data_IF_587591862824
#
_entry.id   IF_587591862824
#
_cell.length_a   1.000
_cell.length_b   1.000
_cell.length_c   1.000
_cell.angle_alpha   90.00
_cell.angle_beta   90.00
_cell.angle_gamma   90.00
#
_symmetry.space_group_name_H-M   'P 1'
#
loop_
_entity.id
_entity.type
_entity.pdbx_description
1 polymer ?
#
# COMPACT_ATOMS: atom_id res chain seq x y z
N UNK A 1 -1.72 24.64 -2.96
CA UNK A 1 -1.39 23.06 -2.41
C UNK A 1 -2.26 21.92 -3.35
N UNK A 2 -1.56 21.49 -4.39
CA UNK A 2 -2.09 19.89 -5.05
C UNK A 2 -2.91 18.84 -4.07
N UNK A 3 -4.07 18.31 -4.16
CA UNK A 3 -5.05 17.85 -3.20
C UNK A 3 -3.91 16.08 -3.12
N UNK A 4 -2.90 15.70 -4.24
CA UNK A 4 -1.73 15.46 -3.78
C UNK A 4 -0.94 15.59 -2.71
N UNK A 5 -0.24 16.78 -2.65
CA UNK A 5 0.84 16.83 -1.07
C UNK A 5 0.07 16.84 -0.16
N UNK A 6 -1.11 17.08 -0.22
CA UNK A 6 -2.10 16.69 1.14
C UNK A 6 -2.18 15.51 1.24
N UNK A 7 -2.20 14.69 0.77
CA UNK A 7 -2.38 13.43 0.61
C UNK A 7 -1.12 12.88 1.00
N UNK A 8 0.02 13.14 0.75
CA UNK A 8 1.60 12.78 1.10
C UNK A 8 1.64 13.36 2.40
N UNK A 9 1.03 14.66 2.47
CA UNK A 9 1.32 14.65 4.05
C UNK A 9 0.77 13.75 5.00
N UNK A 10 -0.63 13.11 4.56
CA UNK A 10 -1.50 12.34 5.62
C UNK A 10 -1.20 10.85 5.54
N UNK A 11 -0.23 10.81 4.47
CA UNK A 11 0.82 9.67 4.61
C UNK A 11 1.88 9.70 5.70
N UNK A 12 2.63 10.30 5.64
CA UNK A 12 3.39 11.03 6.27
C UNK A 12 2.82 10.93 7.83
N UNK A 13 1.41 11.21 8.07
CA UNK A 13 1.48 11.73 9.52
C UNK A 13 0.84 10.19 9.85
N UNK A 14 0.55 9.10 9.08
CA UNK A 14 -0.06 8.12 9.45
C UNK A 14 1.40 7.15 9.93
N UNK A 15 2.47 7.34 9.17
CA UNK A 15 3.91 6.77 9.60
C UNK A 15 4.14 7.04 11.25
N UNK A 16 3.73 8.25 11.51
CA UNK A 16 4.25 8.53 13.29
C UNK A 16 2.99 8.21 13.96
N UNK A 17 1.83 7.64 13.39
CA UNK A 17 0.87 6.79 14.23
C UNK A 17 1.61 5.51 14.43
N UNK A 18 1.81 4.60 13.41
CA UNK A 18 2.26 3.55 13.22
C UNK A 18 3.84 3.52 14.16
N UNK A 19 4.46 3.97 13.71
CA UNK A 19 5.78 4.26 15.16
C UNK A 19 5.35 4.20 16.37
N UNK A 20 3.75 4.97 17.20
CA UNK A 20 3.93 4.78 18.50
C UNK A 20 3.31 3.46 18.64
N UNK A 21 2.49 2.86 17.72
CA UNK A 21 2.42 1.02 17.46
C UNK A 21 3.70 0.04 17.73
N UNK A 22 5.04 0.83 17.17
CA UNK A 22 6.02 0.05 17.12
C UNK A 22 6.70 -0.38 15.96
N UNK A 23 5.98 0.65 14.99
CA UNK A 23 6.66 -0.03 13.74
C UNK A 23 7.27 0.70 13.13
N UNK A 24 8.53 0.48 12.79
CA UNK A 24 10.00 1.39 12.27
C UNK A 24 9.69 1.76 10.75
N UNK A 25 10.38 2.81 10.55
CA UNK A 25 10.37 3.51 9.55
C UNK A 25 10.67 2.35 8.36
N UNK A 26 11.48 1.16 8.35
CA UNK A 26 11.42 0.59 7.26
C UNK A 26 10.57 -0.31 7.03
N UNK A 27 9.43 -0.37 8.00
CA UNK A 27 8.55 -1.72 8.13
C UNK A 27 7.23 -0.52 6.93
N UNK A 28 7.13 0.94 7.49
CA UNK A 28 6.49 1.30 7.32
C UNK A 28 6.59 1.62 5.46
N UNK A 29 7.65 1.86 5.13
CA UNK A 29 8.48 1.93 3.51
C UNK A 29 7.63 0.58 3.01
N UNK A 30 8.00 -0.38 3.93
CA UNK A 30 7.39 -1.96 2.87
C UNK A 30 5.80 -1.64 3.14
N UNK A 31 5.51 -1.04 4.08
CA UNK A 31 3.79 -1.62 3.63
C UNK A 31 3.24 -0.62 2.59
N UNK A 32 3.97 0.60 2.41
CA UNK A 32 3.58 1.18 1.45
C UNK A 32 4.09 0.63 0.32
N UNK A 33 5.10 0.09 0.15
CA UNK A 33 4.93 -0.79 -1.10
C UNK A 33 4.39 -1.98 -1.39
N UNK A 34 3.71 -2.53 -0.53
CA UNK A 34 2.73 -3.51 -1.03
C UNK A 34 1.87 -3.09 -1.53
N UNK A 35 0.83 -1.71 -0.75
CA UNK A 35 -0.05 -1.02 -1.28
C UNK A 35 -0.25 -0.40 -2.47
N UNK A 36 1.18 0.53 -2.56
CA UNK A 36 1.02 1.44 -3.88
C UNK A 36 1.27 0.46 -4.82
N UNK A 37 2.02 -0.55 -4.72
CA UNK A 37 2.05 -1.65 -6.06
C UNK A 37 0.51 -2.30 -6.64
N UNK A 38 -0.37 -2.98 -5.53
CA UNK A 38 -1.66 -3.41 -6.11
C UNK A 38 -2.07 -2.08 -6.45
N UNK A 39 -2.59 -1.09 -6.15
CA UNK A 39 -2.97 0.41 -5.99
C UNK A 39 -2.42 0.24 -7.71
N UNK A 40 -1.61 0.36 -7.93
CA UNK A 40 -0.63 0.90 -9.44
C UNK A 40 -0.95 -0.40 -10.56
N UNK A 41 -1.28 -1.44 -10.11
CA UNK A 41 -1.39 -2.68 -10.79
C UNK A 41 -3.19 -2.12 -11.47
N UNK A 42 -4.06 -1.82 -10.78
CA UNK A 42 -5.33 -1.63 -11.01
C UNK A 42 -5.62 -0.28 -11.98
N UNK A 43 -4.74 0.87 -11.87
CA UNK A 43 -4.70 2.07 -12.31
C UNK A 43 -3.80 1.97 -13.64
N UNK A 44 -2.85 0.73 -14.23
CA UNK A 44 -2.49 0.46 -15.19
C UNK A 44 -2.92 -0.70 -16.12
N UNK A 45 -4.29 -0.83 -15.30
CA UNK A 45 -5.27 -2.31 -16.43
C UNK A 45 -4.24 -3.54 -16.10
N UNK A 46 -3.12 -3.68 -15.41
CA UNK A 46 -2.44 -4.74 -14.87
C UNK A 46 -2.86 -5.67 -13.94
N UNK A 47 -3.83 -5.58 -13.05
CA UNK A 47 -3.94 -6.03 -12.61
C UNK A 47 -5.18 -7.45 -12.50
N UNK A 48 -5.02 -8.06 -13.68
CA UNK A 48 -5.05 -8.99 -14.15
C UNK A 48 -3.69 -10.23 -14.10
N UNK A 49 -2.89 -9.58 -13.96
CA UNK A 49 -1.81 -10.49 -13.22
C UNK A 49 -1.36 -10.84 -11.64
N UNK A 50 -2.94 -10.55 -11.05
CA UNK A 50 -2.81 -10.75 -9.88
C UNK A 50 -4.65 -11.57 -9.87
N UNK A 51 -4.27 -12.45 -9.00
CA UNK A 51 -5.82 -13.56 -8.52
C UNK A 51 -6.74 -12.69 -8.43
N UNK A 52 -8.13 -12.47 -8.92
CA UNK A 52 -9.41 -11.93 -8.72
C UNK A 52 -9.37 -11.30 -7.37
N UNK A 53 -9.61 -12.39 -6.72
CA UNK A 53 -9.65 -12.88 -5.09
C UNK A 53 -8.75 -11.37 -4.37
N UNK A 54 -7.71 -11.47 -5.00
CA UNK A 54 -6.34 -10.54 -4.20
C UNK A 54 -6.31 -8.73 -4.45
N UNK A 55 -6.97 -8.42 -5.65
CA UNK A 55 -6.93 -7.15 -6.14
C UNK A 55 -7.12 -6.01 -5.17
N UNK A 56 -6.77 -4.68 -5.34
CA UNK A 56 -7.20 -3.38 -4.63
C UNK A 56 -8.70 -3.65 -4.52
N UNK A 57 -9.77 -3.50 -5.40
CA UNK A 57 -11.04 -3.53 -4.77
C UNK A 57 -11.49 -4.36 -4.46
N UNK A 58 -11.41 -5.54 -4.39
CA UNK A 58 -11.49 -6.34 -3.55
C UNK A 58 -11.20 -6.63 -1.96
N UNK A 59 -10.24 -5.83 -1.80
CA UNK A 59 -9.85 -5.85 -0.42
C UNK A 59 -10.22 -4.70 0.25
N UNK A 60 -10.89 -3.32 -0.99
CA UNK A 60 -11.37 -2.19 0.15
C UNK A 60 -13.17 -2.51 -0.25
N UNK A 61 -13.29 -3.22 -0.64
CA UNK A 61 -14.20 -3.97 -0.19
C UNK A 61 -14.58 -4.90 0.71
N UNK A 62 -13.74 -5.36 1.54
CA UNK A 62 -13.47 -6.22 2.63
C UNK A 62 -14.25 -5.01 3.70
N UNK A 63 -15.02 -5.36 4.92
CA UNK A 63 -15.64 -4.66 5.90
C UNK A 63 -13.82 -4.11 6.67
N UNK A 64 -14.20 -3.08 7.26
CA UNK A 64 -13.24 -2.23 8.11
C UNK A 64 -12.41 -3.16 8.78
N UNK A 65 -13.11 -3.57 9.53
CA UNK A 65 -12.50 -4.59 10.90
C UNK A 65 -11.84 -6.24 10.88
N UNK A 66 -12.12 -6.55 9.37
CA UNK A 66 -11.75 -7.51 8.34
C UNK A 66 -10.81 -7.38 7.74
N UNK A 67 -10.32 -6.66 7.01
CA UNK A 67 -10.06 -6.04 5.88
C UNK A 67 -8.53 -6.64 6.27
N UNK A 68 -7.63 -6.26 7.45
CA UNK A 68 -5.94 -6.34 7.92
C UNK A 68 -6.17 -8.13 7.90
N UNK A 69 -7.31 -8.92 8.24
CA UNK A 69 -6.84 -10.46 8.18
C UNK A 69 -7.02 -10.79 6.41
N UNK A 70 -7.96 -9.78 5.85
CA UNK A 70 -7.64 -10.22 4.50
C UNK A 70 -6.18 -9.83 3.79
N UNK A 71 -6.15 -8.97 4.10
CA UNK A 71 -4.85 -8.02 4.02
C UNK A 71 -3.80 -9.15 3.82
N UNK A 72 -3.58 -10.10 5.32
CA UNK A 72 -2.83 -10.58 5.78
C UNK A 72 -2.49 -11.92 4.55
N UNK A 73 -3.87 -12.62 4.08
CA UNK A 73 -4.13 -13.87 3.60
C UNK A 73 -3.47 -13.22 2.08
N UNK A 74 -3.81 -12.17 1.92
CA UNK A 74 -3.57 -11.77 -0.19
C UNK A 74 -1.60 -11.62 0.30
N UNK A 75 -1.45 -11.03 1.19
CA UNK A 75 0.41 -11.15 0.83
C UNK A 75 0.79 -12.46 1.22
N UNK A 76 0.47 -13.61 1.86
CA UNK A 76 0.85 -14.69 1.93
C UNK A 76 0.82 -15.39 0.49
N UNK A 77 -0.59 -14.89 0.03
CA UNK A 77 -1.24 -15.82 -1.32
C UNK A 77 -0.18 -15.01 -2.70
N UNK A 78 0.03 -13.85 -2.83
CA UNK A 78 0.92 -12.71 -3.65
C UNK A 78 2.10 -13.94 -3.18
N UNK A 79 3.01 -13.89 -2.51
CA UNK A 79 4.15 -14.01 -1.93
C UNK A 79 4.51 -15.80 -2.55
N UNK A 80 3.27 -16.74 -3.01
CA UNK A 80 3.39 -17.40 -3.74
C UNK A 80 2.93 -17.83 -4.81
N UNK A 81 2.81 -16.71 -5.48
CA UNK A 81 2.63 -16.48 -6.97
C UNK A 81 3.14 -17.60 -8.19
N UNK A 82 2.49 -17.39 -8.96
CA UNK A 82 3.25 -18.41 -9.97
C UNK A 82 4.17 -17.47 -10.74
N UNK A 83 3.49 -16.07 -10.76
CA UNK A 83 3.89 -14.94 -11.67
C UNK A 83 5.23 -14.25 -10.56
N UNK A 84 6.65 -14.45 -11.47
CA UNK A 84 7.97 -13.94 -10.67
C UNK A 84 7.94 -12.85 -10.18
N UNK A 85 7.81 -11.57 -11.39
CA UNK A 85 7.75 -10.29 -10.22
C UNK A 85 6.61 -10.39 -9.02
N UNK A 86 5.23 -10.58 -9.77
CA UNK A 86 4.74 -10.53 -8.02
C UNK A 86 5.05 -11.42 -6.68
N UNK A 87 5.57 -12.52 -7.09
CA UNK A 87 6.17 -13.17 -6.25
C UNK A 87 7.38 -12.72 -5.73
N UNK A 88 8.33 -12.07 -6.43
CA UNK A 88 9.29 -11.41 -5.80
C UNK A 88 9.20 -10.20 -4.90
N UNK A 89 8.09 -9.26 -5.49
CA UNK A 89 7.90 -8.05 -4.78
C UNK A 89 7.46 -8.89 -3.35
N UNK A 90 6.50 -9.90 -3.49
CA UNK A 90 5.57 -10.29 -2.11
C UNK A 90 5.88 -11.60 -1.41
N UNK A 91 7.48 -11.78 -1.75
CA UNK A 91 8.30 -12.96 -1.26
C UNK A 91 8.67 -12.74 0.55
N UNK A 92 8.31 -13.80 1.34
CA UNK A 92 7.52 -13.50 2.41
C UNK A 92 6.76 -11.96 3.29
N UNK A 93 6.34 -11.62 2.21
CA UNK A 93 5.33 -10.52 2.64
C UNK A 93 4.57 -10.76 4.16
N UNK A 94 5.61 -10.04 4.93
CA UNK A 94 4.46 -9.85 6.36
C UNK A 94 3.89 -8.17 6.62
N UNK A 95 2.50 -8.18 7.62
CA UNK A 95 2.33 -6.72 7.83
C UNK A 95 2.69 -6.84 9.30
N UNK A 96 3.09 -5.52 9.52
CA UNK A 96 3.03 -5.25 10.71
C UNK A 96 2.22 -3.92 11.24
N UNK A 97 1.05 -3.61 10.45
CA UNK A 97 -0.08 -3.28 10.83
C UNK A 97 -0.66 -4.16 11.66
N UNK A 98 -0.91 -3.53 13.02
CA UNK A 98 -1.77 -4.21 14.16
C UNK A 98 -2.94 -3.62 14.13
N UNK A 99 -3.46 -2.90 13.55
CA UNK A 99 -5.12 -1.95 13.80
C UNK A 99 -5.82 -1.95 12.35
N UNK A 100 -6.27 -2.91 12.13
CA UNK A 100 -7.24 -2.38 10.77
C UNK A 100 -7.68 -0.77 10.16
N UNK A 101 -7.96 -0.22 11.38
CA UNK A 101 -8.55 1.14 11.49
C UNK A 101 -7.09 2.13 10.53
N UNK A 102 -6.22 1.45 10.97
CA UNK A 102 -4.69 1.85 10.29
C UNK A 102 -4.80 1.62 9.13
N UNK A 103 -4.39 0.26 8.89
CA UNK A 103 -4.64 -0.27 7.31
C UNK A 103 -5.79 0.20 6.67
N UNK A 104 -7.07 0.84 6.68
CA UNK A 104 -8.19 1.59 6.08
C UNK A 104 -8.03 2.40 5.68
N UNK A 105 -7.02 3.51 6.80
CA UNK A 105 -7.05 4.97 6.27
C UNK A 105 -6.02 4.67 5.37
N UNK A 106 -4.92 4.17 5.40
CA UNK A 106 -3.65 4.39 4.71
C UNK A 106 -4.52 4.02 2.93
N UNK A 107 -4.80 2.67 3.51
CA UNK A 107 -5.76 2.27 1.51
C UNK A 107 -6.66 3.00 0.95
N UNK A 108 -7.45 3.94 1.80
CA UNK A 108 -8.22 4.99 2.01
C UNK A 108 -7.37 6.15 1.30
N UNK A 109 -6.43 6.50 1.87
CA UNK A 109 -5.38 7.89 1.14
C UNK A 109 -4.97 7.59 -0.21
N UNK A 110 -4.20 6.30 -0.24
CA UNK A 110 -3.74 6.10 -1.57
C UNK A 110 -4.76 6.03 -2.56
N UNK A 111 -5.98 5.82 -1.86
CA UNK A 111 -7.00 5.36 -3.46
C UNK A 111 -7.23 6.71 -3.59
N UNK A 112 -7.58 7.74 -2.94
CA UNK A 112 -7.51 9.03 -3.59
C UNK A 112 -6.55 10.46 -3.86
N UNK A 113 -5.35 9.34 -4.23
CA UNK A 113 -4.09 9.80 -4.99
C UNK A 113 -4.59 10.10 -6.30
N UNK A 114 -4.00 11.10 -7.02
CA UNK A 114 -4.28 11.55 -8.24
C UNK A 114 -3.53 10.42 -8.98
N UNK A 115 -3.70 9.44 -9.32
CA UNK A 115 -2.68 8.40 -10.41
C UNK A 115 -1.78 9.02 -11.60
N UNK A 116 -2.76 9.72 -11.95
CA UNK A 116 -2.16 10.11 -13.56
C UNK A 116 -1.40 11.39 -13.25
N UNK A 117 -1.08 12.17 -12.26
CA UNK A 117 -0.81 13.30 -11.84
C UNK A 117 1.21 11.98 -11.34
N UNK A 118 0.34 11.43 -10.57
CA UNK A 118 1.65 10.57 -9.66
C UNK A 118 2.55 9.39 -10.71
N UNK A 119 2.31 9.49 -11.45
CA UNK A 119 2.87 8.62 -13.06
C UNK A 119 3.46 9.44 -13.56
N UNK A 120 3.72 10.99 -13.68
CA UNK A 120 4.14 11.58 -14.60
C UNK A 120 4.88 12.25 -13.77
N UNK A 121 4.92 12.92 -13.01
CA UNK A 121 6.05 13.47 -11.61
C UNK A 121 6.20 12.86 -10.38
N UNK A 122 5.37 12.26 -9.54
CA UNK A 122 5.14 12.02 -8.07
C UNK A 122 5.38 10.43 -7.60
N UNK A 123 6.13 9.46 -8.26
CA UNK A 123 5.81 8.45 -7.33
C UNK A 123 7.26 8.26 -7.31
N UNK A 124 8.39 8.62 -7.56
CA UNK A 124 9.76 8.74 -7.44
C UNK A 124 9.84 9.75 -6.18
N UNK A 125 9.26 10.79 -6.33
CA UNK A 125 9.37 11.98 -5.27
C UNK A 125 8.42 11.37 -3.84
N UNK A 126 7.75 10.92 -3.86
CA UNK A 126 6.88 10.42 -3.07
C UNK A 126 7.83 9.32 -2.33
N UNK A 127 8.91 8.05 -3.15
CA UNK A 127 9.51 7.25 -2.45
C UNK A 127 11.12 8.11 -1.93
N UNK A 128 11.83 9.09 -2.97
CA UNK A 128 12.49 9.68 -2.21
C UNK A 128 12.05 11.08 -0.93
N UNK A 129 11.09 11.47 -0.98
CA UNK A 129 10.30 11.94 0.22
C UNK A 129 11.10 11.26 1.39
N UNK A 130 10.13 10.09 1.48
CA UNK A 130 9.96 8.78 2.72
C UNK A 130 11.19 8.86 2.89
N UNK A 131 12.28 8.44 1.75
CA UNK A 131 13.50 7.83 2.12
C UNK A 131 14.53 9.00 3.19
N UNK A 132 14.70 10.26 2.56
CA UNK A 132 15.11 11.63 3.04
C UNK A 132 14.58 12.01 4.07
N UNK A 133 13.33 11.05 4.94
CA UNK A 133 13.04 11.85 6.73
C UNK A 133 13.89 11.01 7.97
N UNK A 134 15.12 10.00 7.21
CA UNK A 134 16.06 9.21 8.05
C UNK A 134 17.04 10.28 8.40
#
# INVERSE_FOLDING_TARGET
MSVTQDIVARLWNLCNILKDDGVTYHQYVTELTYLLFLKMMKETDREKLLPEKYRWDRLMAINAEDRLEGYRTMLIQLGNSSHLLIREIFANATTFIKHPKNLTTLMSNIDQLDWFEAKKEGLGDLYEGLLEKN
#
